data_IF_645771224039
#
_entry.id   IF_645771224039
#
_cell.length_a   1.000
_cell.length_b   1.000
_cell.length_c   1.000
_cell.angle_alpha   90.00
_cell.angle_beta   90.00
_cell.angle_gamma   90.00
#
_symmetry.space_group_name_H-M   'P 1'
#
loop_
_entity.id
_entity.type
_entity.pdbx_description
1 polymer ?
#
# COMPACT_ATOMS: atom_id res chain seq x y z
N UNK A 1 12.67 -18.85 -10.90
CA UNK A 1 11.50 -17.68 -11.22
C UNK A 1 10.86 -18.04 -9.01
N UNK A 2 10.73 -18.87 -8.24
CA UNK A 2 10.05 -19.31 -7.37
C UNK A 2 10.89 -19.02 -6.10
N UNK A 3 12.55 -18.31 -6.59
CA UNK A 3 13.52 -18.07 -5.54
C UNK A 3 13.57 -16.40 -5.25
N UNK A 4 13.03 -15.90 -6.23
CA UNK A 4 12.90 -14.90 -6.48
C UNK A 4 11.70 -14.16 -5.36
N UNK A 5 10.37 -14.38 -5.69
CA UNK A 5 9.24 -14.41 -4.84
C UNK A 5 9.28 -14.75 -3.55
N UNK A 6 9.63 -15.72 -3.48
CA UNK A 6 10.00 -16.01 -1.69
C UNK A 6 10.78 -15.38 -0.95
N UNK A 7 11.77 -14.54 -1.82
CA UNK A 7 12.48 -14.02 -1.12
C UNK A 7 12.41 -12.17 -0.77
N UNK A 8 11.27 -11.99 -1.44
CA UNK A 8 10.29 -10.37 -1.57
C UNK A 8 9.21 -10.66 -0.30
N UNK A 9 8.96 -12.11 -0.09
CA UNK A 9 7.77 -11.78 1.05
C UNK A 9 8.41 -12.29 2.18
N UNK A 10 10.01 -13.26 2.53
CA UNK A 10 10.56 -12.98 3.45
C UNK A 10 11.71 -11.93 4.12
N UNK A 11 11.51 -10.84 2.97
CA UNK A 11 11.88 -9.58 3.11
C UNK A 11 10.77 -8.82 3.53
N UNK A 12 9.74 -8.59 3.08
CA UNK A 12 8.78 -7.82 3.64
C UNK A 12 8.14 -8.49 4.90
N UNK A 13 7.92 -10.12 5.06
CA UNK A 13 7.90 -10.23 6.94
C UNK A 13 9.17 -10.12 7.77
N UNK A 14 10.02 -9.70 7.35
CA UNK A 14 11.02 -8.73 8.36
C UNK A 14 11.48 -7.48 9.06
N UNK A 15 10.92 -6.47 7.33
CA UNK A 15 11.27 -5.48 7.29
C UNK A 15 9.95 -4.87 7.74
N UNK A 16 9.14 -5.05 7.30
CA UNK A 16 7.40 -4.75 7.08
C UNK A 16 6.44 -5.63 7.97
N UNK A 17 6.48 -6.34 8.61
CA UNK A 17 5.63 -6.97 9.08
C UNK A 17 4.31 -6.45 9.22
N UNK A 18 3.86 -5.51 9.20
CA UNK A 18 2.39 -4.85 9.31
C UNK A 18 1.60 -4.92 7.91
N UNK A 19 2.62 -4.32 6.62
CA UNK A 19 2.64 -4.71 5.08
C UNK A 19 2.09 -6.00 4.74
N UNK A 20 3.20 -6.94 5.29
CA UNK A 20 3.23 -8.72 5.42
C UNK A 20 1.63 -8.97 5.60
N UNK A 21 1.38 -8.79 7.05
CA UNK A 21 -0.03 -8.93 7.66
C UNK A 21 -1.01 -9.00 6.64
N UNK A 22 -1.41 -7.35 6.19
CA UNK A 22 -1.96 -7.22 5.08
C UNK A 22 -2.42 -7.97 3.94
N UNK A 23 -1.01 -8.19 3.81
CA UNK A 23 -0.73 -9.19 1.88
C UNK A 23 -1.39 -10.54 2.39
N UNK A 24 -0.96 -11.04 3.38
CA UNK A 24 -1.59 -12.85 3.77
C UNK A 24 -2.90 -12.26 3.77
N UNK A 25 -3.64 -11.74 4.48
CA UNK A 25 -5.06 -11.15 5.01
C UNK A 25 -5.84 -11.19 3.44
N UNK A 26 -5.32 -9.34 2.91
CA UNK A 26 -6.22 -10.05 1.29
C UNK A 26 -5.84 -11.06 0.54
N UNK A 27 -4.50 -12.09 0.19
CA UNK A 27 -4.23 -12.83 -0.43
C UNK A 27 -5.54 -14.24 0.02
N UNK A 28 -5.94 -14.46 1.44
CA UNK A 28 -6.88 -15.70 1.65
C UNK A 28 -8.23 -15.01 1.37
N UNK A 29 -8.22 -13.06 1.30
CA UNK A 29 -9.82 -13.36 0.41
C UNK A 29 -10.08 -13.63 -1.01
N UNK A 30 -9.13 -13.40 -0.85
CA UNK A 30 -9.05 -13.71 -2.90
C UNK A 30 -9.13 -15.20 -3.17
N UNK A 31 -10.21 -16.23 -2.98
CA UNK A 31 -10.91 -17.28 -3.81
C UNK A 31 -10.71 -17.30 -5.16
N UNK A 32 -10.17 -16.50 -5.82
CA UNK A 32 -10.55 -16.99 -7.34
C UNK A 32 -10.73 -15.47 -7.60
N UNK A 33 -11.49 -14.39 -7.22
CA UNK A 33 -12.10 -12.99 -7.81
C UNK A 33 -11.48 -11.86 -6.79
N UNK A 34 -11.33 -10.95 -7.27
CA UNK A 34 -10.82 -9.70 -6.29
C UNK A 34 -12.00 -9.65 -5.10
N UNK A 35 -11.58 -9.46 -3.70
CA UNK A 35 -12.54 -8.94 -2.88
C UNK A 35 -12.94 -7.39 -2.91
N UNK A 36 -14.12 -7.46 -2.47
CA UNK A 36 -14.97 -6.18 -2.49
C UNK A 36 -14.51 -5.32 -0.88
N UNK A 37 -15.03 -4.48 -0.91
CA UNK A 37 -14.76 -3.23 0.00
C UNK A 37 -15.69 -4.09 1.54
N UNK A 38 -16.90 -4.54 0.81
CA UNK A 38 -17.49 -5.15 1.78
C UNK A 38 -17.11 -6.54 2.56
N UNK A 39 -16.17 -6.90 2.14
CA UNK A 39 -15.28 -8.37 2.10
C UNK A 39 -14.43 -8.58 3.51
N UNK A 40 -13.80 -6.78 3.63
CA UNK A 40 -12.60 -6.41 4.41
C UNK A 40 -13.55 -6.39 5.61
N UNK A 41 -13.31 -7.22 6.74
CA UNK A 41 -13.38 -7.26 8.15
C UNK A 41 -12.42 -6.66 9.18
N UNK A 42 -12.51 -5.52 9.71
CA UNK A 42 -11.65 -4.97 10.56
C UNK A 42 -11.00 -5.27 12.02
N UNK A 43 -11.78 -6.38 12.36
CA UNK A 43 -11.61 -7.57 13.60
C UNK A 43 -10.34 -7.86 13.28
N UNK A 44 -10.14 -8.44 11.82
CA UNK A 44 -9.01 -9.58 12.09
C UNK A 44 -7.75 -8.36 11.32
N UNK A 45 -7.71 -7.24 11.57
CA UNK A 45 -7.10 -6.12 10.93
C UNK A 45 -6.56 -5.30 12.10
N UNK A 46 -6.91 -5.90 13.68
CA UNK A 46 -6.40 -5.14 14.73
C UNK A 46 -4.88 -4.30 14.66
N UNK A 47 -4.37 -5.08 14.41
CA UNK A 47 -2.34 -4.67 14.23
C UNK A 47 -2.28 -3.85 12.93
N UNK A 48 -2.85 -4.00 11.99
CA UNK A 48 -2.70 -3.19 10.42
C UNK A 48 -3.32 -1.81 10.96
N UNK A 49 -5.11 -1.75 11.61
CA UNK A 49 -5.31 -0.29 11.38
C UNK A 49 -4.57 0.95 11.31
N UNK A 50 -3.59 1.09 12.23
CA UNK A 50 -3.00 1.90 12.52
C UNK A 50 -2.54 2.48 11.43
N UNK A 51 -1.81 1.54 10.44
CA UNK A 51 -1.26 2.02 8.87
C UNK A 51 -1.99 1.78 8.04
N UNK A 52 -3.45 1.43 7.88
CA UNK A 52 -4.20 1.01 6.89
C UNK A 52 -5.06 1.96 6.40
N UNK A 53 -5.00 2.55 5.03
CA UNK A 53 -5.93 3.46 4.49
C UNK A 53 -6.73 2.94 3.38
N UNK A 54 -7.85 3.17 2.76
CA UNK A 54 -8.79 2.46 2.02
C UNK A 54 -8.73 4.32 0.83
N UNK A 55 -8.56 3.92 -0.40
CA UNK A 55 -8.63 4.87 -1.21
C UNK A 55 -9.75 4.58 -2.09
N UNK A 56 -10.43 5.54 -2.88
CA UNK A 56 -11.82 5.85 -3.59
C UNK A 56 -10.76 6.31 -5.10
N UNK A 57 -11.42 5.67 -6.13
CA UNK A 57 -10.81 5.96 -7.37
C UNK A 57 -11.47 7.42 -7.56
N UNK A 58 -10.38 8.52 -8.49
CA UNK A 58 -11.15 9.69 -8.81
C UNK A 58 -11.52 10.26 -9.82
N UNK A 59 -10.38 9.36 -10.59
CA UNK A 59 -9.90 9.74 -11.55
C UNK A 59 -9.04 8.30 -12.39
N UNK A 60 -8.33 8.76 -13.90
CA UNK A 60 -7.63 7.49 -14.27
C UNK A 60 -6.60 7.24 -13.36
N UNK A 61 -6.03 8.40 -12.86
CA UNK A 61 -4.40 8.37 -12.81
C UNK A 61 -4.34 8.79 -11.10
N UNK A 62 -5.19 9.10 -10.51
CA UNK A 62 -5.30 9.51 -9.13
C UNK A 62 -6.59 8.88 -7.91
N UNK A 63 -6.17 9.18 -7.26
CA UNK A 63 -7.32 8.29 -6.06
C UNK A 63 -7.08 9.17 -4.58
N UNK A 64 -8.47 9.20 -4.14
CA UNK A 64 -8.58 10.17 -2.52
C UNK A 64 -8.70 9.30 -1.75
N UNK A 65 -8.11 9.68 -0.58
CA UNK A 65 -8.18 8.90 0.98
C UNK A 65 -9.61 8.97 1.30
N UNK A 66 -10.48 7.65 1.38
CA UNK A 66 -11.55 7.67 1.57
C UNK A 66 -11.40 7.46 3.43
N UNK A 67 -10.59 6.51 3.99
CA UNK A 67 -10.21 6.35 5.33
C UNK A 67 -8.57 6.45 5.39
N UNK A 68 -8.38 7.72 6.39
CA UNK A 68 -6.64 7.40 6.42
C UNK A 68 -6.33 6.72 7.89
N UNK A 69 -5.41 6.60 8.12
CA UNK A 69 -4.85 5.58 9.72
C UNK A 69 -4.08 6.62 10.18
N UNK A 70 -4.16 6.08 11.70
CA UNK A 70 -3.36 7.21 12.53
C UNK A 70 -1.46 7.23 12.39
N UNK A 71 -1.33 6.48 11.37
CA UNK A 71 0.41 6.69 10.90
C UNK A 71 -0.11 8.16 10.28
N UNK A 72 -0.86 7.45 8.97
CA UNK A 72 -0.28 8.67 7.92
C UNK A 72 -1.09 9.98 8.30
N UNK A 73 -2.13 10.14 9.17
CA UNK A 73 -2.06 11.67 10.28
C UNK A 73 -0.97 12.12 10.78
N UNK A 74 0.07 10.90 11.22
CA UNK A 74 1.24 11.30 12.52
C UNK A 74 2.05 11.94 11.25
N UNK A 75 2.35 11.13 10.23
CA UNK A 75 3.25 11.66 9.23
C UNK A 75 2.57 12.73 8.19
N UNK A 76 1.83 13.41 8.24
CA UNK A 76 0.93 15.04 7.03
C UNK A 76 1.02 15.62 8.57
N UNK A 77 0.61 15.69 9.72
CA UNK A 77 0.36 16.41 10.63
C UNK A 77 -1.00 16.99 10.80
N UNK A 78 -1.96 16.33 9.72
CA UNK A 78 -2.93 16.43 9.55
C UNK A 78 -4.37 15.35 9.10
N UNK A 79 -5.56 15.64 9.17
CA UNK A 79 -6.34 14.28 8.65
C UNK A 79 -6.31 14.29 7.38
N UNK A 80 -5.83 12.82 7.01
CA UNK A 80 -5.74 12.37 5.49
C UNK A 80 -7.39 12.27 4.74
N UNK A 81 -8.83 12.16 5.32
CA UNK A 81 -9.72 11.93 4.69
C UNK A 81 -10.47 13.04 4.13
N UNK A 82 -10.47 12.61 2.37
CA UNK A 82 -10.47 13.22 1.19
C UNK A 82 -9.53 14.10 0.56
N UNK A 83 -7.72 14.24 1.19
CA UNK A 83 -6.78 14.26 0.29
C UNK A 83 -6.35 13.49 -0.88
N UNK A 84 -5.98 13.90 -1.84
CA UNK A 84 -5.49 12.84 -2.76
C UNK A 84 -4.33 12.30 -2.09
N UNK A 85 -4.06 10.93 -2.25
CA UNK A 85 -2.73 10.23 -2.21
C UNK A 85 -1.69 10.68 -2.71
N UNK A 86 -1.69 11.57 -4.27
CA UNK A 86 -0.50 11.85 -4.33
C UNK A 86 -0.13 13.10 -3.54
N UNK A 87 -1.05 13.83 -2.90
CA UNK A 87 -0.36 14.37 -1.90
C UNK A 87 0.82 14.39 -1.40
N UNK A 88 0.92 13.17 -0.74
CA UNK A 88 1.77 12.65 0.76
C UNK A 88 3.26 12.48 -0.60
N UNK A 89 3.19 12.60 -1.70
CA UNK A 89 4.23 12.25 -2.43
C UNK A 89 4.81 13.13 -3.27
N UNK A 90 6.49 13.50 -3.67
CA UNK A 90 6.83 14.48 -4.39
C UNK A 90 6.20 14.62 -5.63
N UNK A 91 6.27 15.61 -6.54
CA UNK A 91 5.29 16.00 -8.08
C UNK A 91 6.37 14.90 -8.79
N UNK A 92 7.90 14.97 -8.47
CA UNK A 92 8.57 14.27 -9.69
C UNK A 92 8.46 12.68 -9.33
N UNK A 93 7.48 12.07 -8.84
CA UNK A 93 7.48 10.55 -8.38
C UNK A 93 5.47 10.82 -9.12
N UNK A 94 5.18 11.42 -9.39
CA UNK A 94 3.53 11.09 -9.35
C UNK A 94 3.97 10.54 -11.28
N UNK A 95 4.02 10.19 -11.85
CA UNK A 95 4.09 9.51 -12.98
C UNK A 95 4.42 8.06 -12.11
N UNK A 96 5.21 7.60 -11.42
CA UNK A 96 5.39 6.33 -10.99
C UNK A 96 4.18 6.32 -10.19
N UNK A 97 3.60 7.01 -9.33
CA UNK A 97 1.77 6.73 -8.91
C UNK A 97 0.52 6.02 -9.93
N UNK A 98 0.77 7.64 -10.56
CA UNK A 98 0.02 7.05 -11.56
C UNK A 98 -0.14 5.38 -12.67
N UNK A 99 1.20 5.01 -13.13
CA UNK A 99 1.57 3.85 -13.56
C UNK A 99 0.93 2.94 -12.47
N UNK A 100 1.24 2.93 -11.45
CA UNK A 100 1.08 2.00 -9.95
C UNK A 100 -0.45 2.00 -9.66
N UNK A 101 -1.05 2.72 -10.03
CA UNK A 101 -2.40 3.06 -10.10
C UNK A 101 -3.39 2.59 -11.21
N UNK A 102 -2.65 2.68 -12.83
CA UNK A 102 -3.23 1.55 -13.43
C UNK A 102 -2.29 0.58 -13.88
N UNK A 103 -1.51 -0.31 -13.34
CA UNK A 103 -1.69 -1.43 -13.04
C UNK A 103 -2.58 -2.01 -12.21
N UNK A 104 -2.94 -1.29 -11.15
CA UNK A 104 -3.40 -1.90 -9.62
C UNK A 104 -4.70 -2.05 -10.73
N UNK A 105 -5.44 -0.97 -11.30
CA UNK A 105 -6.74 -1.17 -11.92
C UNK A 105 -7.28 -1.93 -13.36
N UNK A 106 -6.03 -2.29 -14.29
CA UNK A 106 -5.97 -2.75 -15.55
C UNK A 106 -5.76 -4.43 -15.29
N UNK A 107 -4.58 -4.28 -14.92
CA UNK A 107 -4.17 -5.53 -14.33
C UNK A 107 -4.38 -6.49 -13.19
N UNK A 108 -5.46 -5.48 -12.65
CA UNK A 108 -6.11 -6.13 -11.27
C UNK A 108 -4.78 -6.39 -10.09
N UNK A 109 -3.78 -6.44 -10.46
CA UNK A 109 -2.43 -6.85 -9.97
C UNK A 109 -2.26 -5.80 -8.55
N UNK A 110 -1.41 -6.06 -7.42
CA UNK A 110 -1.30 -5.86 -6.19
C UNK A 110 -0.16 -4.95 -6.20
N UNK A 111 0.15 -3.94 -5.69
CA UNK A 111 1.65 -2.39 -6.08
C UNK A 111 2.15 -2.38 -4.70
N UNK A 112 3.47 -2.47 -5.21
CA UNK A 112 3.88 -2.02 -3.71
C UNK A 112 5.02 -0.98 -4.48
N UNK A 113 5.71 0.12 -3.61
CA UNK A 113 6.83 1.14 -3.48
C UNK A 113 7.75 1.33 -2.29
N UNK A 114 8.78 1.63 -2.53
CA UNK A 114 9.96 1.80 -1.19
C UNK A 114 9.65 3.59 -1.32
N UNK A 115 9.38 3.96 -0.35
CA UNK A 115 9.16 5.42 -0.03
C UNK A 115 10.29 6.32 0.82
N UNK A 116 11.39 7.25 0.55
CA UNK A 116 11.97 7.59 1.41
C UNK A 116 11.40 9.35 1.49
N UNK A 117 11.50 9.85 2.73
CA UNK A 117 11.24 11.11 3.15
C UNK A 117 12.45 12.31 2.26
N UNK A 118 11.60 13.31 1.96
CA UNK A 118 12.63 14.53 1.68
C UNK A 118 12.90 15.08 2.53
N UNK A 119 13.77 14.82 3.03
CA UNK A 119 14.73 16.03 4.41
C UNK A 119 16.20 15.98 3.71
N UNK A 120 16.39 17.40 4.08
CA UNK A 120 17.85 17.78 3.59
C UNK A 120 18.82 17.00 4.64
N UNK A 121 18.31 16.73 6.11
CA UNK A 121 19.36 15.93 7.06
C UNK A 121 19.16 14.82 6.79
N UNK A 122 20.11 13.80 6.77
CA UNK A 122 20.05 12.38 6.22
C UNK A 122 19.66 11.22 7.89
N UNK A 123 19.95 12.13 9.05
CA UNK A 123 19.90 11.62 9.85
C UNK A 123 18.38 11.80 10.49
N UNK A 124 17.67 13.13 9.81
CA UNK A 124 16.25 13.29 10.01
C UNK A 124 15.17 12.36 8.96
N UNK A 125 15.95 11.62 7.96
CA UNK A 125 15.42 10.90 6.60
C UNK A 125 14.41 9.75 7.13
N UNK A 126 13.40 9.43 7.06
CA UNK A 126 12.81 7.98 7.26
C UNK A 126 12.39 7.47 6.23
N UNK A 127 12.56 6.26 5.91
CA UNK A 127 12.10 5.34 4.95
C UNK A 127 10.77 4.73 5.17
N UNK A 128 10.19 3.93 3.87
CA UNK A 128 9.68 3.35 4.30
C UNK A 128 8.91 2.28 2.85
N UNK A 129 7.40 1.68 2.95
CA UNK A 129 6.89 1.40 2.00
C UNK A 129 5.55 1.22 2.54
N UNK A 130 4.82 1.42 0.98
CA UNK A 130 3.59 1.12 0.60
C UNK A 130 3.33 0.45 0.28
N UNK A 131 1.90 -0.43 0.30
CA UNK A 131 1.69 -1.76 -0.35
C UNK A 131 -0.02 -1.44 -1.10
N UNK A 132 -0.47 -1.73 -1.71
CA UNK A 132 -1.95 -1.26 -2.75
C UNK A 132 -2.59 -2.46 -3.05
N UNK A 133 -3.41 -2.75 -2.72
CA UNK A 133 -4.17 -4.24 -2.98
C UNK A 133 -5.63 -3.65 -3.42
N UNK A 134 -6.07 -4.39 -4.87
CA UNK A 134 -6.86 -3.73 -5.65
C UNK A 134 -8.37 -4.09 -5.13
N UNK A 135 -9.48 -3.39 -5.11
CA UNK A 135 -10.84 -4.11 -4.49
C UNK A 135 -11.81 -3.82 -5.28
N UNK A 136 -12.69 -4.76 -5.38
CA UNK A 136 -13.87 -4.79 -6.98
C UNK A 136 -15.60 -3.94 -6.54
N UNK A 137 -15.84 -3.52 -7.28
CA UNK A 137 -17.27 -3.25 -7.21
C UNK A 137 -17.87 -4.75 -7.56
N UNK A 138 -19.41 -4.22 -7.67
CA UNK A 138 -20.25 -5.27 -8.28
C UNK A 138 -20.24 -5.82 -9.27
N UNK A 139 -19.42 -4.76 -10.21
CA UNK A 139 -19.64 -4.81 -12.02
C UNK A 139 -18.33 -5.94 -12.15
N UNK A 140 -17.34 -5.74 -10.87
CA UNK A 140 -15.97 -6.44 -11.41
C UNK A 140 -15.05 -5.47 -11.24
N UNK A 141 -15.28 -3.98 -11.53
CA UNK A 141 -14.52 -3.46 -11.84
C UNK A 141 -13.46 -2.62 -10.20
N UNK A 142 -12.24 -2.61 -10.60
CA UNK A 142 -11.44 -1.69 -9.52
C UNK A 142 -11.92 -0.59 -9.53
N UNK A 143 -12.33 0.10 -8.29
CA UNK A 143 -12.53 1.32 -8.04
C UNK A 143 -12.16 1.96 -6.64
N UNK A 144 -11.69 0.80 -6.07
CA UNK A 144 -11.16 1.40 -4.47
C UNK A 144 -10.22 0.13 -4.72
N UNK A 145 -9.33 0.67 -3.24
CA UNK A 145 -7.74 -0.02 -3.13
C UNK A 145 -7.85 0.14 -1.21
N UNK A 146 -7.56 -0.98 -1.07
CA UNK A 146 -6.83 -1.38 0.47
C UNK A 146 -5.71 -0.97 0.29
N UNK A 147 -4.88 -0.35 1.01
CA UNK A 147 -3.46 -0.50 1.35
C UNK A 147 -2.91 0.16 3.03
N UNK A 148 -1.68 -0.21 3.24
CA UNK A 148 -1.32 0.11 4.38
C UNK A 148 0.22 0.41 4.06
N UNK A 149 0.69 1.76 4.53
CA UNK A 149 2.14 2.12 4.76
C UNK A 149 2.67 2.20 5.89
N UNK A 150 4.18 1.38 6.10
CA UNK A 150 5.14 1.48 7.02
C UNK A 150 6.16 2.06 6.80
N UNK A 151 6.55 2.87 8.01
CA UNK A 151 8.02 3.60 7.65
C UNK A 151 9.14 2.82 8.97
N UNK A 152 10.15 3.80 8.38
CA UNK A 152 11.18 2.84 9.68
C UNK A 152 11.81 4.38 9.88
N UNK A 153 12.19 4.23 11.23
CA UNK A 153 12.61 5.59 11.87
C UNK A 153 11.83 6.36 12.96
N UNK A 154 12.21 7.24 13.11
CA UNK A 154 11.30 7.84 14.33
C UNK A 154 10.62 9.28 13.68
N UNK A 155 9.28 9.15 13.32
CA UNK A 155 8.73 10.36 13.05
C UNK A 155 9.16 11.73 14.52
N UNK A 156 9.58 12.64 13.79
CA UNK A 156 10.00 13.46 14.10
C UNK A 156 9.42 15.25 13.64
N UNK A 157 9.06 15.21 12.58
CA UNK A 157 8.84 16.91 11.82
C UNK A 157 8.08 16.83 10.95
N UNK A 158 6.41 16.25 11.50
CA UNK A 158 5.79 16.54 10.27
C UNK A 158 5.51 17.67 9.61
N UNK A 159 5.04 18.10 8.16
CA UNK A 159 4.48 17.36 7.38
C UNK A 159 5.64 16.67 7.08
N UNK A 160 5.56 15.47 6.37
CA UNK A 160 6.60 14.25 5.47
C UNK A 160 6.12 13.80 3.69
N UNK A 161 6.94 14.84 3.15
CA UNK A 161 6.71 14.23 1.83
C UNK A 161 7.71 13.36 1.32
N UNK A 162 6.95 12.20 0.75
CA UNK A 162 8.11 11.30 0.44
C UNK A 162 8.29 10.91 -1.08
N UNK A 163 9.62 10.66 -1.28
CA UNK A 163 9.72 10.18 -2.97
C UNK A 163 9.87 8.44 -2.95
N UNK A 164 9.22 8.50 -4.04
CA UNK A 164 9.57 6.73 -4.57
C UNK A 164 10.34 6.62 -5.41
N UNK A 165 11.19 5.82 -4.44
CA UNK A 165 12.94 5.41 -4.56
C UNK A 165 13.16 3.50 -5.39
N UNK A 166 11.74 3.19 -5.49
CA UNK A 166 11.68 2.09 -6.28
C UNK A 166 10.58 1.67 -6.04
N UNK A 167 9.76 0.77 -7.31
CA UNK A 167 8.36 0.39 -7.55
C UNK A 167 9.17 -0.92 -7.92
N UNK A 168 8.67 -1.78 -6.40
CA UNK A 168 8.48 -3.74 -6.88
C UNK A 168 7.98 -3.92 -8.08
N UNK A 169 8.78 -4.46 -9.32
CA UNK A 169 7.86 -5.23 -10.19
C UNK A 169 6.91 -6.29 -9.42
N UNK A 170 5.61 -6.47 -10.25
CA UNK A 170 4.63 -7.18 -9.68
C UNK A 170 4.89 -8.47 -8.85
N UNK A 171 4.52 -7.76 -7.44
CA UNK A 171 4.52 -9.01 -6.48
C UNK A 171 3.26 -10.51 -6.86
N UNK A 172 3.89 -11.31 -7.64
CA UNK A 172 3.29 -12.35 -8.09
C UNK A 172 2.45 -13.13 -6.67
N UNK A 173 1.32 -12.25 -6.01
CA UNK A 173 0.50 -12.86 -4.82
C UNK A 173 -0.02 -14.41 -4.94
N UNK A 174 -0.10 -14.53 -6.43
CA UNK A 174 -1.08 -15.89 -6.71
C UNK A 174 0.19 -16.83 -6.12
N UNK A 175 1.15 -16.64 -6.26
CA UNK A 175 2.27 -18.10 -5.84
C UNK A 175 1.75 -18.11 -4.48
N UNK A 176 1.85 -16.90 -3.27
CA UNK A 176 1.64 -17.03 -2.11
C UNK A 176 0.66 -17.82 -1.50
N UNK A 177 -0.73 -18.03 -1.89
CA UNK A 177 -1.92 -19.16 -1.88
C UNK A 177 -0.98 -20.62 -1.84
N UNK A 178 -0.42 -20.73 -2.13
CA UNK A 178 -0.04 -22.05 -2.50
C UNK A 178 0.97 -22.69 -1.45
N UNK A 179 1.78 -21.23 -0.58
CA UNK A 179 2.57 -21.98 0.38
C UNK A 179 2.06 -22.43 1.75
N UNK A 180 0.72 -22.06 1.27
CA UNK A 180 0.04 -21.79 3.54
C UNK A 180 -0.34 -23.16 3.23
N UNK A 181 -0.58 -24.06 2.01
CA UNK A 181 -1.26 -25.50 2.40
C UNK A 181 0.05 -26.65 2.21
N UNK A 182 0.84 -26.30 2.66
CA UNK A 182 1.85 -27.90 2.51
C UNK A 182 2.31 -27.80 4.25
#
# INVERSE_FOLDING_TARGET
>A
MENVISFQFVHLRKEFPILHELAVYWTNLNSGDLPRRSDIDPRQLERVLPYLFILDRTGANNATIRLGSTQLETLTGAPMKGMQFSDLIDPSSHDMISRGFEKLRVKKTPQSCDIKSLFTDERDTISGKVILFPLRDVFGRVTKAIGALQVMGRIKYPPYTFDIRRTAQDIDFATLSKIHTG
#
